data_IF_108934265034
#
_entry.id   IF_108934265034
#
_cell.length_a   1.000
_cell.length_b   1.000
_cell.length_c   1.000
_cell.angle_alpha   90.00
_cell.angle_beta   90.00
_cell.angle_gamma   90.00
#
_symmetry.space_group_name_H-M   'P 1'
#
loop_
_entity.id
_entity.type
_entity.pdbx_description
1 polymer ?
#
# COMPACT_ATOMS: atom_id res chain seq x y z
N UNK A 1 -11.61 6.37 20.69
CA UNK A 1 -9.98 5.85 20.50
C UNK A 1 -9.33 6.71 19.78
N UNK A 2 -8.42 6.26 19.39
CA UNK A 2 -7.32 7.53 18.25
C UNK A 2 -8.19 6.90 16.60
N UNK A 3 -7.96 8.19 16.47
CA UNK A 3 -8.29 8.30 14.66
C UNK A 3 -7.41 7.78 13.67
N UNK A 4 -7.53 6.67 12.66
CA UNK A 4 -6.50 6.56 11.57
C UNK A 4 -6.99 6.72 10.62
N UNK A 5 -6.33 7.37 9.43
CA UNK A 5 -7.03 7.47 8.61
C UNK A 5 -6.46 6.46 7.49
N UNK A 6 -7.56 5.65 6.60
CA UNK A 6 -7.16 4.78 5.40
C UNK A 6 -7.62 4.98 4.20
N UNK A 7 -7.05 4.72 3.02
CA UNK A 7 -7.67 4.81 1.88
C UNK A 7 -9.07 4.47 1.64
N UNK A 8 -10.45 5.41 0.39
CA UNK A 8 -11.21 5.06 0.77
C UNK A 8 -11.40 4.33 -0.48
N UNK A 9 -10.81 3.61 -1.11
CA UNK A 9 -10.75 2.85 -2.54
C UNK A 9 -11.24 1.44 -2.12
N UNK A 10 -11.81 0.83 -3.05
CA UNK A 10 -12.01 -0.91 -2.04
C UNK A 10 -11.02 -1.77 -1.63
N UNK A 11 -9.94 -1.46 -2.60
CA UNK A 11 -8.72 -2.62 -2.42
C UNK A 11 -7.98 -1.87 -1.48
N UNK A 12 -7.14 -0.59 -1.33
CA UNK A 12 -6.47 -0.32 -0.56
C UNK A 12 -6.79 0.22 1.05
N UNK A 13 -8.17 0.81 1.27
CA UNK A 13 -8.96 0.68 2.41
C UNK A 13 -9.24 -1.09 3.01
N UNK A 14 -9.50 -1.99 2.33
CA UNK A 14 -9.57 -3.52 2.67
C UNK A 14 -7.68 -3.88 2.90
N UNK A 15 -6.72 -3.50 2.08
CA UNK A 15 -5.30 -3.80 2.90
C UNK A 15 -4.96 -3.48 4.01
N UNK A 16 -5.29 -1.66 4.38
CA UNK A 16 -5.42 -1.23 5.27
C UNK A 16 -5.48 -1.87 6.54
N UNK A 17 -6.33 -2.05 6.34
CA UNK A 17 -7.88 -3.02 7.37
C UNK A 17 -7.19 -4.41 7.70
N UNK A 18 -6.87 -5.20 6.88
CA UNK A 18 -6.03 -6.36 6.61
C UNK A 18 -4.49 -6.07 7.37
N UNK A 19 -3.63 -4.85 7.36
CA UNK A 19 -2.56 -4.62 7.49
C UNK A 19 -2.82 -4.76 9.20
N UNK A 20 -3.76 -3.89 9.37
CA UNK A 20 -3.90 -3.16 11.28
C UNK A 20 -4.64 -4.40 11.72
N UNK A 21 -5.34 -5.52 11.37
CA UNK A 21 -5.40 -6.63 12.06
C UNK A 21 -4.34 -7.80 12.10
N UNK A 22 -3.80 -7.88 10.56
CA UNK A 22 -2.42 -8.41 11.30
C UNK A 22 -1.40 -8.25 12.14
N UNK A 23 -1.62 -7.28 12.58
CA UNK A 23 -0.41 -6.05 13.96
C UNK A 23 -1.52 -6.48 15.12
N UNK A 24 -2.56 -7.11 15.22
CA UNK A 24 -3.41 -7.36 16.63
C UNK A 24 -4.33 -6.05 16.69
N UNK A 25 -4.25 -5.08 15.68
CA UNK A 25 -5.02 -3.46 16.51
C UNK A 25 -6.44 -3.46 16.50
N UNK A 26 -7.07 -4.76 15.30
CA UNK A 26 -8.38 -4.72 15.14
C UNK A 26 -8.45 -6.18 15.17
N UNK A 27 -9.89 -7.02 15.08
CA UNK A 27 -10.01 -8.28 13.97
C UNK A 27 -11.12 -7.97 13.10
N UNK A 28 -11.05 -8.59 12.06
CA UNK A 28 -12.34 -7.80 10.50
C UNK A 28 -12.34 -9.75 10.34
N UNK A 29 -13.52 -9.49 9.97
CA UNK A 29 -14.07 -10.43 9.15
C UNK A 29 -13.61 -11.33 7.63
N UNK A 30 -12.80 -12.66 7.32
CA UNK A 30 -12.18 -12.77 6.11
C UNK A 30 -12.43 -12.31 4.77
N UNK A 31 -11.76 -11.77 4.06
CA UNK A 31 -12.11 -11.02 2.67
C UNK A 31 -11.36 -10.03 2.01
N UNK A 32 -11.48 -9.84 0.83
CA UNK A 32 -10.58 -9.21 0.16
C UNK A 32 -10.77 -7.92 -0.43
N UNK A 33 -12.05 -7.84 -0.04
CA UNK A 33 -12.54 -6.18 -0.53
C UNK A 33 -13.52 -5.91 1.39
N UNK A 34 -12.80 -5.95 2.43
CA UNK A 34 -13.77 -5.86 3.80
C UNK A 34 -13.67 -4.64 4.24
N UNK A 35 -14.69 -4.05 4.48
CA UNK A 35 -14.60 -2.57 4.83
C UNK A 35 -14.64 -1.92 6.51
N UNK A 36 -14.99 -1.25 7.14
CA UNK A 36 -14.71 -0.33 8.32
C UNK A 36 -15.73 -1.53 9.42
N UNK A 37 -16.57 -1.75 8.36
CA UNK A 37 -18.07 -2.51 8.92
C UNK A 37 -17.91 -3.75 9.25
N UNK A 38 -17.07 -4.35 8.71
CA UNK A 38 -16.71 -6.07 8.81
C UNK A 38 -15.52 -6.30 10.03
N UNK A 39 -15.28 -5.05 11.17
CA UNK A 39 -14.30 -5.02 12.17
C UNK A 39 -15.57 -5.94 13.30
N UNK A 40 -14.79 -7.03 13.63
CA UNK A 40 -15.18 -7.68 14.81
C UNK A 40 -14.88 -7.85 15.66
N UNK A 41 -13.60 -6.88 16.22
CA UNK A 41 -13.09 -6.51 17.41
C UNK A 41 -11.92 -5.52 17.30
N UNK A 42 -12.53 -4.25 18.19
CA UNK A 42 -11.68 -3.13 18.15
C UNK A 42 -11.14 -2.85 20.17
N UNK A 43 -10.55 -2.84 20.36
CA UNK A 43 -10.27 -3.30 22.05
C UNK A 43 -9.92 -1.70 22.46
N UNK A 44 -9.25 -0.88 21.37
CA UNK A 44 -8.98 0.16 21.66
C UNK A 44 -10.04 1.55 21.00
N UNK A 45 -10.58 1.13 20.74
CA UNK A 45 -12.41 1.82 19.93
C UNK A 45 -11.81 3.03 18.98
N UNK A 46 -10.59 2.38 18.24
CA UNK A 46 -10.01 3.48 17.04
C UNK A 46 -10.88 3.60 16.30
N UNK A 47 -10.92 4.80 15.40
CA UNK A 47 -11.92 5.33 14.65
C UNK A 47 -11.29 5.19 13.48
N UNK A 48 -11.91 5.05 11.95
CA UNK A 48 -11.39 5.13 10.78
C UNK A 48 -11.62 6.28 9.85
N UNK A 49 -10.88 6.84 9.26
CA UNK A 49 -11.48 8.40 8.23
C UNK A 49 -10.81 7.67 7.34
N UNK A 50 -12.11 7.52 6.25
CA UNK A 50 -11.66 7.03 4.89
C UNK A 50 -11.40 8.34 4.06
N UNK A 51 -10.33 8.65 3.54
CA UNK A 51 -9.40 9.70 2.71
C UNK A 51 -9.10 9.22 1.08
N UNK A 52 -9.24 10.02 0.35
CA UNK A 52 -8.58 9.68 -0.95
C UNK A 52 -6.95 9.33 -0.59
N UNK A 53 -6.87 7.95 -1.08
CA UNK A 53 -4.99 7.93 -0.60
C UNK A 53 -3.98 9.24 -0.79
N UNK A 54 -4.44 10.05 -2.17
CA UNK A 54 -3.12 11.05 -2.47
C UNK A 54 -3.35 12.05 -1.12
N UNK A 55 -4.59 12.12 -0.41
CA UNK A 55 -4.79 12.75 0.65
C UNK A 55 -3.85 12.77 1.64
N UNK A 56 -3.83 11.57 2.19
CA UNK A 56 -3.71 10.52 3.45
C UNK A 56 -2.28 11.32 4.12
N UNK A 57 -1.33 11.71 3.33
CA UNK A 57 0.52 11.96 3.91
C UNK A 57 -0.05 13.72 4.23
N UNK A 58 -1.20 14.31 4.09
CA UNK A 58 -1.08 15.93 4.39
C UNK A 58 -1.88 15.53 5.45
N UNK A 59 -3.12 14.69 5.72
CA UNK A 59 -3.86 14.56 7.08
C UNK A 59 -3.19 14.03 8.23
N UNK A 60 -2.17 13.77 7.91
CA UNK A 60 -0.78 13.17 9.16
C UNK A 60 -0.98 14.13 10.26
N UNK A 61 -1.05 15.31 10.00
CA UNK A 61 -1.24 16.79 11.30
C UNK A 61 -2.68 16.35 11.83
N UNK A 62 -3.65 15.90 11.69
CA UNK A 62 -4.77 15.94 12.02
C UNK A 62 -5.39 14.48 12.42
N UNK A 63 -4.91 13.37 12.51
CA UNK A 63 -5.16 11.96 12.67
C UNK A 63 -4.08 11.46 13.74
N UNK A 64 -4.03 10.51 14.70
CA UNK A 64 -3.25 9.76 15.13
C UNK A 64 -2.17 8.88 14.40
N UNK A 65 -2.55 8.17 13.37
CA UNK A 65 -2.32 7.41 12.78
C UNK A 65 -2.60 7.36 11.57
N UNK A 66 -2.00 7.04 10.38
CA UNK A 66 -2.12 6.67 8.89
C UNK A 66 -1.66 5.45 8.52
N UNK A 67 -2.26 4.56 7.41
CA UNK A 67 -2.03 3.64 6.41
C UNK A 67 -1.81 5.03 5.18
N UNK A 68 -0.75 4.25 4.73
CA UNK A 68 -0.65 5.49 3.27
C UNK A 68 0.21 4.80 2.24
N UNK A 69 -0.09 4.53 1.05
CA UNK A 69 0.41 3.77 0.32
C UNK A 69 2.03 4.36 -0.11
N UNK A 70 2.99 3.53 -0.22
CA UNK A 70 4.41 3.97 -0.36
C UNK A 70 4.72 5.12 -1.30
N UNK A 71 3.82 5.26 -2.91
CA UNK A 71 4.42 6.52 -3.25
C UNK A 71 4.05 7.81 -3.02
N UNK A 72 2.60 7.45 -2.33
CA UNK A 72 2.18 8.96 -1.40
C UNK A 72 2.93 9.46 -0.70
N UNK A 73 3.67 8.43 0.30
CA UNK A 73 4.52 8.78 1.43
C UNK A 73 6.37 9.44 1.09
N UNK A 74 6.79 8.49 -0.20
CA UNK A 74 7.81 9.34 -0.67
C UNK A 74 7.92 10.38 -1.31
N UNK A 75 6.83 11.00 -1.59
CA UNK A 75 6.00 11.92 -2.24
C UNK A 75 6.17 13.55 -1.57
N UNK A 76 5.50 12.83 0.03
CA UNK A 76 5.20 13.63 0.80
C UNK A 76 6.82 13.84 1.94
N UNK A 77 7.80 13.18 1.46
CA UNK A 77 9.27 13.29 1.97
C UNK A 77 9.13 11.92 3.43
N UNK A 78 8.31 11.02 3.44
CA UNK A 78 8.38 9.99 4.45
C UNK A 78 9.19 9.22 4.06
N UNK A 79 10.23 8.38 5.16
CA UNK A 79 10.86 6.92 4.84
C UNK A 79 10.05 6.10 5.29
N UNK A 80 9.25 5.62 4.21
CA UNK A 80 8.28 4.11 5.02
C UNK A 80 9.62 2.72 5.77
N UNK A 81 11.03 3.08 5.36
CA UNK A 81 11.83 1.96 6.42
C UNK A 81 12.00 2.49 8.05
N UNK A 82 11.94 3.99 7.87
CA UNK A 82 12.58 4.60 9.18
C UNK A 82 11.23 5.20 9.93
N UNK A 83 10.22 5.49 9.11
CA UNK A 83 9.05 6.44 10.09
C UNK A 83 7.78 5.87 9.91
N UNK A 84 7.97 4.30 9.06
CA UNK A 84 6.37 3.76 9.80
C UNK A 84 6.33 2.97 10.54
N UNK A 85 5.06 3.27 11.66
CA UNK A 85 5.31 2.11 12.94
C UNK A 85 4.79 0.89 12.68
N UNK A 86 4.34 0.52 11.43
CA UNK A 86 4.17 -0.62 10.73
C UNK A 86 4.37 -0.61 9.28
N UNK A 87 4.73 -1.88 8.54
CA UNK A 87 5.19 -1.99 7.41
C UNK A 87 4.55 -3.09 6.88
N UNK A 88 4.19 -3.18 5.69
CA UNK A 88 3.62 -4.63 5.00
C UNK A 88 4.98 -5.64 4.84
N UNK A 89 4.62 -6.96 4.86
CA UNK A 89 5.61 -7.97 4.59
C UNK A 89 5.74 -7.88 2.94
N UNK A 90 6.99 -8.57 2.69
CA UNK A 90 7.09 -9.09 1.27
C UNK A 90 6.78 -10.07 0.77
N UNK A 91 5.95 -10.68 1.75
CA UNK A 91 5.26 -11.91 1.15
C UNK A 91 4.02 -11.37 0.45
N UNK A 92 3.84 -10.04 0.83
CA UNK A 92 2.28 -9.56 -0.12
C UNK A 92 2.00 -9.98 -1.41
N UNK A 93 0.39 -10.09 -1.39
CA UNK A 93 0.16 -10.32 -2.62
C UNK A 93 -0.26 -9.22 -3.36
N UNK A 94 0.15 -7.31 -3.22
CA UNK A 94 0.10 -6.43 -3.52
C UNK A 94 1.22 -5.79 -4.72
N UNK A 95 2.20 -6.81 -5.57
CA UNK A 95 2.87 -6.02 -6.46
C UNK A 95 2.49 -5.23 -7.40
N UNK A 96 2.83 -4.87 -7.79
CA UNK A 96 2.18 -3.61 -8.83
C UNK A 96 2.81 -4.06 -10.21
N UNK A 97 2.02 -3.97 -10.99
CA UNK A 97 1.95 -4.88 -12.37
C UNK A 97 1.67 -3.45 -13.22
N UNK A 98 2.28 -4.04 -14.96
CA UNK A 98 2.75 -3.41 -16.05
C UNK A 98 1.19 -3.84 -16.67
N UNK A 99 -0.04 -3.35 -16.70
CA UNK A 99 -1.03 -3.46 -17.43
C UNK A 99 -1.43 -2.74 -18.93
N UNK A 100 -2.19 -4.11 -19.33
CA UNK A 100 -1.97 -3.56 -21.25
C UNK A 100 -3.74 -4.11 -21.69
N UNK A 101 -3.57 -3.67 -22.58
CA UNK A 101 -5.63 -3.89 -23.08
C UNK A 101 -5.05 -5.56 -23.94
N UNK A 102 -6.19 -6.60 -23.68
CA UNK A 102 -6.24 -7.23 -24.04
C UNK A 102 -5.59 -7.87 -25.83
N UNK A 103 -6.25 -6.50 -26.42
CA UNK A 103 -5.67 -6.79 -28.38
C UNK A 103 -4.84 -6.39 -28.20
N UNK A 104 -3.72 -5.38 -26.89
CA UNK A 104 -2.39 -5.55 -27.60
C UNK A 104 -1.24 -6.01 -26.88
N UNK A 105 -1.52 -6.76 -25.74
CA UNK A 105 -0.82 -7.64 -25.04
C UNK A 105 0.17 -8.37 -25.78
N UNK A 106 0.38 -8.41 -26.54
CA UNK A 106 0.94 -9.20 -27.67
C UNK A 106 2.16 -8.57 -28.59
N UNK A 107 1.91 -7.17 -28.92
CA UNK A 107 2.39 -6.21 -29.26
C UNK A 107 4.16 -6.23 -28.86
N UNK A 108 4.96 -6.02 -29.76
CA UNK A 108 6.51 -6.03 -29.79
C UNK A 108 6.59 -4.82 -29.09
N UNK A 109 6.29 -3.72 -28.60
CA UNK A 109 6.95 -2.49 -27.57
C UNK A 109 6.29 -2.32 -26.26
N UNK A 110 5.11 -3.11 -26.17
CA UNK A 110 4.69 -3.99 -24.93
C UNK A 110 5.40 -5.08 -24.20
N UNK A 111 6.23 -5.52 -24.99
CA UNK A 111 7.19 -7.08 -24.73
C UNK A 111 8.17 -6.41 -24.41
N UNK A 112 9.06 -5.18 -25.07
CA UNK A 112 10.07 -4.71 -25.21
C UNK A 112 9.82 -3.95 -23.87
N UNK A 113 8.83 -3.16 -23.39
CA UNK A 113 8.85 -2.58 -21.67
C UNK A 113 9.11 -3.52 -21.23
N UNK A 114 8.16 -4.65 -21.21
CA UNK A 114 7.85 -5.89 -20.26
C UNK A 114 9.83 -6.10 -19.84
N UNK A 115 10.26 -6.48 -20.61
CA UNK A 115 12.12 -6.76 -20.33
C UNK A 115 12.57 -5.66 -20.28
N UNK A 116 12.65 -4.33 -20.00
CA UNK A 116 13.31 -3.20 -20.07
C UNK A 116 12.55 -3.05 -18.56
N UNK A 117 11.77 -3.24 -18.22
CA UNK A 117 11.19 -2.86 -16.59
C UNK A 117 11.50 -4.11 -15.44
N UNK A 118 11.61 -5.30 -16.35
CA UNK A 118 11.91 -6.19 -15.75
C UNK A 118 14.11 -6.23 -15.66
N UNK A 119 14.68 -5.41 -16.20
CA UNK A 119 15.91 -5.34 -16.63
C UNK A 119 16.65 -5.43 -15.01
N UNK A 120 18.33 -6.03 -15.05
CA UNK A 120 18.97 -5.44 -13.81
C UNK A 120 19.48 -4.53 -13.56
N UNK A 121 19.19 -3.71 -14.63
CA UNK A 121 19.80 -1.77 -14.51
C UNK A 121 18.21 -1.08 -13.60
N UNK A 122 16.99 -1.83 -13.96
CA UNK A 122 15.94 -0.91 -13.26
C UNK A 122 16.18 -2.03 -11.84
N UNK A 123 16.14 -3.20 -11.30
CA UNK A 123 16.48 -3.64 -10.19
C UNK A 123 17.32 -3.21 -9.44
N UNK A 124 18.03 -2.54 -9.71
CA UNK A 124 19.22 -2.19 -9.60
C UNK A 124 19.23 -0.97 -8.75
N UNK A 125 18.44 0.00 -9.96
CA UNK A 125 17.57 1.88 -9.70
C UNK A 125 16.80 1.44 -8.68
N UNK A 126 15.96 0.83 -8.84
CA UNK A 126 15.09 0.11 -7.96
C UNK A 126 16.11 0.30 -6.05
N UNK A 127 16.54 -0.94 -5.61
CA UNK A 127 17.24 -1.32 -4.84
C UNK A 127 18.08 0.22 -4.31
N UNK A 128 18.11 0.92 -5.16
CA UNK A 128 19.52 1.98 -4.47
C UNK A 128 18.91 3.15 -4.34
N UNK A 129 18.00 3.69 -5.23
CA UNK A 129 17.09 4.61 -4.97
C UNK A 129 15.93 4.66 -4.13
N UNK A 130 15.03 3.66 -3.84
CA UNK A 130 14.39 3.44 -2.48
C UNK A 130 14.72 2.73 -1.26
N UNK A 131 15.58 2.43 -1.32
CA UNK A 131 16.37 1.32 -0.17
C UNK A 131 15.33 0.99 0.76
N UNK A 132 14.84 0.23 -0.53
CA UNK A 132 13.66 -1.20 0.93
C UNK A 132 12.59 -0.49 0.78
N UNK A 133 12.30 0.55 0.96
CA UNK A 133 10.78 1.00 0.62
C UNK A 133 10.20 0.65 -0.95
N UNK A 134 10.66 0.36 -1.47
CA UNK A 134 10.31 -0.58 -2.37
C UNK A 134 11.44 -1.64 -2.87
N UNK A 135 10.70 -2.56 -3.55
CA UNK A 135 11.32 -4.06 -3.36
C UNK A 135 10.96 -4.64 -5.02
N UNK A 136 11.82 -4.84 -5.92
CA UNK A 136 11.94 -5.64 -6.93
C UNK A 136 11.07 -6.43 -7.31
N UNK A 137 9.50 -6.97 -8.16
CA UNK A 137 8.63 -7.89 -8.09
C UNK A 137 9.51 -8.90 -8.89
N UNK A 138 10.71 -9.18 -9.17
CA UNK A 138 11.13 -10.09 -10.25
C UNK A 138 12.80 -10.34 -10.31
#
# INVERSE_FOLDING_TARGET
GATIAIPNDPTNGARALILLAANGLIKVKDGLLITAADITENPKNLKFEELEAAAIARALQDVDGAVINTNYALEAGLNPVADALIIEDQESPYANILAVREDNKDDAGIKALGEALNSPEVKAFIESEYKGAIVPAF
#
